data_IF_095768126271
#
_entry.id   IF_095768126271
#
_cell.length_a   1.000
_cell.length_b   1.000
_cell.length_c   1.000
_cell.angle_alpha   90.00
_cell.angle_beta   90.00
_cell.angle_gamma   90.00
#
_symmetry.space_group_name_H-M   'P 1'
#
loop_
_entity.id
_entity.type
_entity.pdbx_description
1 polymer ?
#
# COMPACT_ATOMS: atom_id res chain seq x y z
N UNK A 1 -70.71 0.99 12.77
CA UNK A 1 -69.69 -0.08 12.13
C UNK A 1 -68.68 0.89 12.00
N UNK A 2 -67.51 1.10 12.52
CA UNK A 2 -66.25 1.83 12.34
C UNK A 2 -65.18 1.05 11.39
N UNK A 3 -64.96 1.04 10.33
CA UNK A 3 -64.24 0.25 9.75
C UNK A 3 -62.56 -0.09 10.62
N UNK A 4 -62.21 -1.23 11.04
CA UNK A 4 -60.73 -0.84 11.06
C UNK A 4 -59.66 -0.57 10.03
N UNK A 5 -58.90 0.26 9.83
CA UNK A 5 -58.46 0.57 8.87
C UNK A 5 -57.08 -0.20 8.99
N UNK A 6 -56.43 -1.24 8.00
CA UNK A 6 -55.97 -2.15 7.51
C UNK A 6 -54.21 -1.39 8.18
N UNK A 7 -54.28 -0.18 7.88
CA UNK A 7 -52.73 0.68 8.05
C UNK A 7 -52.42 1.15 9.03
N UNK A 8 -53.30 0.62 10.35
CA UNK A 8 -53.00 0.76 11.70
C UNK A 8 -52.14 -0.18 12.49
N UNK A 9 -52.23 -1.41 11.80
CA UNK A 9 -52.04 -2.87 12.02
C UNK A 9 -50.53 -3.15 12.36
N UNK A 10 -49.92 -2.30 11.17
CA UNK A 10 -48.74 -2.72 11.09
C UNK A 10 -47.50 -1.64 11.70
N UNK A 11 -47.97 -0.52 12.49
CA UNK A 11 -47.53 0.15 13.53
C UNK A 11 -46.95 0.00 15.02
N UNK A 12 -47.45 -1.04 15.05
CA UNK A 12 -47.65 -1.89 16.50
C UNK A 12 -46.52 -3.00 16.37
N UNK A 13 -46.16 -3.37 15.30
CA UNK A 13 -44.81 -4.68 15.10
C UNK A 13 -43.22 -3.98 15.62
N UNK A 14 -43.44 -4.13 17.01
CA UNK A 14 -42.09 -3.62 17.44
C UNK A 14 -40.72 -4.47 16.61
N UNK A 15 -39.77 -4.38 15.96
CA UNK A 15 -38.78 -4.52 15.45
C UNK A 15 -37.78 -4.51 16.74
N UNK A 16 -37.88 -5.51 17.45
CA UNK A 16 -36.58 -5.98 18.51
C UNK A 16 -35.87 -6.94 17.07
N UNK A 17 -35.05 -5.97 16.45
CA UNK A 17 -33.91 -6.42 15.59
C UNK A 17 -32.93 -6.38 16.59
N UNK A 18 -32.38 -7.32 16.84
CA UNK A 18 -31.27 -7.41 18.14
C UNK A 18 -29.72 -6.62 17.49
N UNK A 19 -29.43 -5.31 17.93
CA UNK A 19 -28.58 -4.51 17.48
C UNK A 19 -27.24 -5.63 17.35
N UNK A 20 -26.81 -6.17 17.00
CA UNK A 20 -26.01 -7.57 16.45
C UNK A 20 -24.62 -6.58 17.41
N UNK A 21 -23.85 -7.62 18.39
CA UNK A 21 -22.79 -7.70 18.75
C UNK A 21 -21.59 -7.16 18.24
N UNK A 22 -21.96 -6.07 17.31
CA UNK A 22 -20.88 -5.34 16.74
C UNK A 22 -20.57 -4.06 17.87
N UNK A 23 -19.98 -4.23 18.71
CA UNK A 23 -19.57 -2.49 20.10
C UNK A 23 -19.56 -1.57 19.21
N UNK A 24 -20.36 -0.30 19.94
CA UNK A 24 -20.32 1.14 19.75
C UNK A 24 -19.47 1.48 18.99
N UNK A 25 -19.36 2.30 17.77
CA UNK A 25 -18.00 2.48 17.34
C UNK A 25 -17.19 3.65 18.85
N UNK A 26 -16.16 3.33 18.64
CA UNK A 26 -15.13 3.37 19.54
C UNK A 26 -15.29 5.38 19.70
N UNK A 27 -15.57 5.93 21.13
CA UNK A 27 -15.68 7.61 20.82
C UNK A 27 -14.15 8.00 20.85
N UNK A 28 -13.80 8.78 19.70
CA UNK A 28 -12.27 9.05 19.55
C UNK A 28 -12.66 11.21 19.35
N UNK A 29 -11.80 11.15 20.28
CA UNK A 29 -11.57 12.39 20.16
C UNK A 29 -10.65 13.25 18.94
N UNK A 30 -11.35 14.63 18.27
CA UNK A 30 -10.77 14.73 16.76
C UNK A 30 -11.48 14.18 15.47
N UNK A 31 -10.86 14.61 14.42
CA UNK A 31 -11.58 13.75 13.08
C UNK A 31 -10.63 12.84 12.52
N UNK A 32 -11.30 12.00 12.41
CA UNK A 32 -10.67 10.91 11.47
C UNK A 32 -9.77 11.36 10.76
N UNK A 33 -8.40 10.63 10.77
CA UNK A 33 -7.38 10.87 10.12
C UNK A 33 -6.58 9.46 9.97
N UNK A 34 -6.77 9.03 8.40
CA UNK A 34 -6.34 7.76 7.72
C UNK A 34 -5.13 8.69 6.68
N UNK A 35 -4.13 7.88 6.86
CA UNK A 35 -3.23 8.28 5.83
C UNK A 35 -3.21 7.50 4.43
N UNK A 36 -3.12 7.99 3.77
CA UNK A 36 -3.06 6.79 2.46
C UNK A 36 -1.71 6.64 2.05
N UNK A 37 -1.61 5.43 1.68
CA UNK A 37 -0.53 4.77 1.25
C UNK A 37 -0.82 3.97 -0.19
N UNK A 38 0.42 4.49 -1.24
CA UNK A 38 0.01 3.34 -2.08
C UNK A 38 1.74 2.08 -2.17
N UNK A 39 1.74 0.70 -2.56
CA UNK A 39 2.49 0.34 -2.86
C UNK A 39 2.46 0.17 -4.37
N UNK A 40 4.06 0.48 -4.92
CA UNK A 40 4.61 0.35 -6.20
C UNK A 40 4.10 -1.12 -7.09
N UNK A 41 4.03 -2.20 -5.94
CA UNK A 41 4.01 -3.55 -6.64
C UNK A 41 1.95 -3.58 -7.29
N UNK A 42 1.36 -2.49 -6.66
CA UNK A 42 0.01 -1.86 -7.52
C UNK A 42 0.64 -2.19 -9.52
N UNK A 43 1.62 -1.30 -9.50
CA UNK A 43 1.48 -0.69 -10.88
C UNK A 43 3.14 -1.84 -11.36
N UNK A 44 3.09 -2.78 -10.88
CA UNK A 44 3.99 -3.85 -11.59
C UNK A 44 3.68 -3.49 -12.96
N UNK A 45 2.65 -3.82 -13.91
CA UNK A 45 2.45 -3.65 -15.16
C UNK A 45 3.64 -2.58 -16.16
N UNK A 46 3.92 -1.45 -15.38
CA UNK A 46 4.31 -0.08 -15.91
C UNK A 46 6.14 -0.23 -15.71
N UNK A 47 6.58 -0.97 -14.59
CA UNK A 47 8.34 -0.89 -14.17
C UNK A 47 9.02 -1.86 -15.46
N UNK A 48 9.91 -1.68 -15.99
CA UNK A 48 10.43 -2.22 -16.90
C UNK A 48 11.82 -3.28 -16.24
N UNK A 49 12.50 -2.62 -15.12
CA UNK A 49 13.19 -3.61 -14.26
C UNK A 49 12.27 -4.33 -13.72
N UNK A 50 12.31 -5.66 -13.12
CA UNK A 50 11.71 -7.01 -12.51
C UNK A 50 13.41 -7.22 -11.85
N UNK A 51 13.06 -8.09 -10.71
CA UNK A 51 14.19 -8.74 -9.87
C UNK A 51 15.08 -8.99 -10.30
N UNK A 52 15.30 -9.87 -11.17
CA UNK A 52 16.03 -10.80 -12.24
C UNK A 52 15.82 -10.52 -13.43
N UNK A 53 15.25 -9.34 -14.29
CA UNK A 53 15.34 -9.55 -15.38
C UNK A 53 14.64 -8.06 -15.56
N UNK A 54 14.37 -8.16 -16.91
CA UNK A 54 13.72 -6.54 -17.92
C UNK A 54 12.40 -7.44 -18.21
N UNK A 55 11.21 -5.99 -18.28
CA UNK A 55 10.19 -6.35 -19.05
C UNK A 55 9.69 -5.45 -19.69
N UNK A 56 9.61 -5.74 -21.19
CA UNK A 56 9.11 -4.87 -21.90
C UNK A 56 7.61 -3.95 -21.63
N UNK A 57 7.86 -2.56 -21.46
CA UNK A 57 6.94 -2.11 -21.30
C UNK A 57 6.04 -0.85 -22.58
N UNK A 58 5.44 -1.31 -23.11
CA UNK A 58 5.02 -0.85 -24.49
C UNK A 58 4.39 0.63 -24.10
N UNK A 59 3.37 1.19 -23.32
CA UNK A 59 2.79 1.91 -22.61
C UNK A 59 2.78 2.62 -21.19
N UNK A 60 3.50 3.97 -21.09
CA UNK A 60 3.30 4.77 -19.77
C UNK A 60 4.24 3.94 -19.14
N UNK A 61 5.73 3.87 -19.29
CA UNK A 61 7.19 3.46 -18.56
C UNK A 61 7.51 4.29 -17.40
N UNK A 62 7.30 3.38 -16.29
CA UNK A 62 7.47 4.26 -14.67
C UNK A 62 8.79 4.17 -14.64
N UNK A 63 9.35 5.07 -13.47
CA UNK A 63 10.41 4.56 -12.62
C UNK A 63 9.81 4.92 -11.35
N UNK A 64 10.59 4.94 -10.50
CA UNK A 64 10.57 5.13 -8.82
C UNK A 64 9.92 6.48 -8.99
N UNK A 65 10.42 7.53 -9.19
CA UNK A 65 10.48 8.84 -9.88
C UNK A 65 9.07 9.55 -9.90
N UNK A 66 8.52 8.89 -10.86
CA UNK A 66 7.03 8.92 -11.72
C UNK A 66 5.89 8.21 -10.59
N UNK A 67 6.93 6.88 -9.88
CA UNK A 67 5.48 6.32 -9.13
C UNK A 67 5.48 7.32 -7.67
N UNK A 68 6.42 8.01 -7.30
CA UNK A 68 6.38 9.11 -6.08
C UNK A 68 5.58 10.40 -6.55
N UNK A 69 5.48 10.68 -7.74
CA UNK A 69 4.80 11.69 -8.17
C UNK A 69 3.35 11.44 -8.44
N UNK A 70 3.19 10.18 -9.34
CA UNK A 70 1.56 9.82 -9.24
C UNK A 70 1.12 9.82 -7.75
N UNK A 71 1.82 9.05 -6.65
CA UNK A 71 1.34 9.20 -5.61
C UNK A 71 0.87 10.33 -4.76
N UNK A 72 1.97 11.40 -5.15
CA UNK A 72 1.38 12.74 -4.75
C UNK A 72 0.40 13.58 -5.38
N UNK A 73 0.43 13.16 -6.95
CA UNK A 73 -0.67 13.62 -7.57
C UNK A 73 -2.23 12.99 -7.22
N UNK A 74 -2.14 11.92 -6.69
CA UNK A 74 -3.41 11.38 -6.79
C UNK A 74 -3.83 11.28 -5.38
N UNK A 75 -3.24 12.46 -4.57
CA UNK A 75 -3.20 12.82 -2.70
C UNK A 75 -2.78 11.52 -1.66
N UNK A 76 -2.07 10.77 -2.25
CA UNK A 76 -1.58 9.75 -1.21
C UNK A 76 -0.52 10.27 -0.02
N UNK A 77 -0.61 10.01 1.18
CA UNK A 77 0.35 10.31 2.40
C UNK A 77 2.03 9.76 2.38
N UNK A 78 1.59 8.76 1.53
CA UNK A 78 3.07 7.64 2.02
C UNK A 78 3.18 6.91 0.82
N UNK A 79 3.85 6.32 0.27
CA UNK A 79 4.55 5.46 -0.75
C UNK A 79 5.13 3.87 -0.43
N UNK A 80 4.94 2.96 -0.63
CA UNK A 80 5.89 1.89 -0.80
C UNK A 80 6.53 1.12 -1.73
N UNK A 81 7.80 1.88 -1.88
CA UNK A 81 9.04 1.50 -2.93
C UNK A 81 9.25 0.30 -2.84
N UNK A 82 8.81 -0.81 -3.98
CA UNK A 82 9.30 -2.03 -4.28
C UNK A 82 10.37 -2.34 -4.51
N UNK A 83 11.51 -3.11 -3.96
CA UNK A 83 12.56 -3.21 -4.26
C UNK A 83 13.05 -3.60 -5.77
N UNK A 84 12.15 -4.76 -6.10
CA UNK A 84 12.56 -5.29 -7.31
C UNK A 84 12.54 -4.31 -8.92
N UNK A 85 11.65 -3.02 -8.81
CA UNK A 85 11.63 -2.17 -9.70
C UNK A 85 12.75 -1.10 -9.69
N UNK A 86 13.15 -1.51 -9.30
CA UNK A 86 14.76 -0.07 -9.56
C UNK A 86 15.69 -0.62 -10.27
N UNK A 87 16.57 0.28 -10.89
CA UNK A 87 17.48 -0.38 -11.70
C UNK A 87 18.77 -1.24 -11.03
N UNK A 88 18.59 -2.59 -11.88
CA UNK A 88 19.90 -3.94 -10.97
C UNK A 88 21.25 -2.93 -10.60
N UNK A 89 21.60 -1.72 -10.53
CA UNK A 89 22.59 -1.14 -10.53
C UNK A 89 22.31 0.15 -9.42
N UNK A 90 21.59 -0.49 -8.62
CA UNK A 90 21.30 0.67 -8.00
C UNK A 90 22.21 1.66 -6.98
N UNK A 91 22.96 2.87 -7.21
CA UNK A 91 23.68 3.60 -6.55
C UNK A 91 23.05 4.49 -5.23
N UNK A 92 24.09 4.92 -4.14
CA UNK A 92 23.75 5.94 -3.12
C UNK A 92 23.04 6.92 -3.48
N UNK A 93 23.92 7.57 -4.90
CA UNK A 93 23.18 8.91 -5.49
C UNK A 93 21.88 8.44 -5.47
N UNK A 94 21.22 7.52 -6.39
CA UNK A 94 20.00 7.41 -7.02
C UNK A 94 19.25 7.49 -5.73
N UNK A 95 19.54 6.81 -4.94
CA UNK A 95 19.11 7.08 -3.84
C UNK A 95 18.29 7.77 -3.11
N UNK A 96 19.78 9.01 -2.92
CA UNK A 96 19.98 10.41 -1.86
C UNK A 96 18.56 11.21 -3.32
N UNK A 97 18.69 11.16 -4.31
CA UNK A 97 17.92 11.73 -5.40
C UNK A 97 16.78 11.25 -5.18
N UNK A 98 16.64 10.47 -4.86
CA UNK A 98 14.75 9.46 -4.45
C UNK A 98 14.02 10.23 -3.69
N UNK A 99 14.77 9.65 -2.19
CA UNK A 99 14.60 10.47 -1.11
C UNK A 99 14.13 11.96 -0.87
N UNK A 100 15.54 12.53 -1.73
CA UNK A 100 15.33 13.85 -1.84
C UNK A 100 13.65 14.35 -2.59
N UNK A 101 13.77 13.74 -3.93
CA UNK A 101 12.35 13.53 -4.52
C UNK A 101 11.36 13.54 -3.96
N UNK A 102 11.47 12.45 -3.27
CA UNK A 102 9.77 11.96 -2.54
C UNK A 102 9.31 13.37 -1.10
N UNK A 103 10.90 13.72 -0.49
CA UNK A 103 10.74 14.79 0.29
C UNK A 103 10.00 16.50 -0.27
N UNK A 104 10.60 16.80 -1.48
CA UNK A 104 10.11 17.98 -2.37
C UNK A 104 8.83 17.73 -2.50
N UNK A 105 8.41 16.46 -2.97
CA UNK A 105 6.69 15.85 -3.76
C UNK A 105 5.88 15.92 -2.20
N UNK A 106 6.69 15.75 -1.25
CA UNK A 106 5.27 16.03 0.49
C UNK A 106 5.02 14.46 0.52
N UNK A 107 5.73 13.11 0.06
CA UNK A 107 5.38 12.14 0.61
C UNK A 107 6.43 11.43 1.17
N UNK A 108 5.87 10.90 2.28
CA UNK A 108 6.43 10.28 3.09
C UNK A 108 6.85 8.51 2.44
N UNK A 109 8.20 8.18 2.58
CA UNK A 109 8.45 6.44 2.03
C UNK A 109 8.04 5.82 3.31
N UNK A 110 6.61 5.16 3.11
CA UNK A 110 6.31 4.52 4.06
C UNK A 110 6.52 3.27 5.03
N UNK A 111 7.81 2.56 3.48
CA UNK A 111 8.54 1.39 3.22
C UNK A 111 8.26 0.90 2.25
N UNK A 112 9.56 -0.39 2.10
CA UNK A 112 10.21 -1.11 0.81
C UNK A 112 9.84 -2.40 1.20
N UNK A 113 9.12 -3.13 0.48
CA UNK A 113 9.00 -4.92 -0.38
C UNK A 113 10.03 -4.96 -0.68
N UNK A 114 10.59 -6.19 0.25
CA UNK A 114 11.77 -6.61 -0.49
C UNK A 114 11.36 -8.48 -0.71
N UNK A 115 10.88 -8.89 -1.71
CA UNK A 115 10.11 -10.30 -2.02
C UNK A 115 11.00 -11.70 -1.81
N UNK A 116 11.91 -11.36 -0.53
CA UNK A 116 12.68 -12.69 -0.25
C UNK A 116 11.47 -14.05 0.13
N UNK A 117 12.48 -15.14 -0.28
CA UNK A 117 11.91 -15.86 0.49
C UNK A 117 12.67 -16.71 1.36
N UNK A 118 11.80 -17.42 2.81
CA UNK A 118 12.43 -17.29 4.11
C UNK A 118 12.17 -18.79 4.09
N UNK A 119 11.14 -19.37 3.25
CA UNK A 119 10.30 -20.78 3.59
C UNK A 119 11.58 -21.85 3.20
N UNK A 120 12.87 -21.27 2.74
CA UNK A 120 14.02 -22.61 2.09
C UNK A 120 14.30 -22.90 3.46
N UNK A 121 14.56 -24.17 3.31
CA UNK A 121 15.65 -24.77 4.08
C UNK A 121 17.16 -23.88 4.82
N UNK A 122 17.42 -24.55 6.13
CA UNK A 122 18.55 -23.73 6.23
C UNK A 122 19.73 -24.55 5.58
N UNK A 123 20.58 -23.53 5.36
CA UNK A 123 21.84 -23.58 3.88
C UNK A 123 22.36 -22.44 3.50
N UNK A 124 22.82 -22.05 2.21
CA UNK A 124 22.90 -21.15 1.06
C UNK A 124 22.18 -20.61 0.55
N UNK A 125 20.97 -21.20 0.05
CA UNK A 125 20.23 -20.44 -0.40
C UNK A 125 19.18 -19.59 0.44
N UNK A 126 18.91 -19.95 1.78
CA UNK A 126 18.22 -19.29 2.72
C UNK A 126 19.02 -17.76 3.59
N UNK A 127 20.51 -18.31 3.54
CA UNK A 127 21.51 -17.16 3.87
C UNK A 127 21.60 -16.14 2.70
N UNK A 128 21.78 -16.52 1.49
CA UNK A 128 21.28 -15.46 0.55
C UNK A 128 20.05 -14.52 0.33
N UNK A 129 19.18 -15.25 0.67
CA UNK A 129 17.82 -14.03 0.85
C UNK A 129 18.36 -13.50 1.83
N UNK A 130 18.44 -13.81 3.46
CA UNK A 130 19.11 -13.23 4.42
C UNK A 130 19.79 -11.92 4.10
N UNK A 131 20.98 -12.27 3.40
CA UNK A 131 22.19 -11.39 3.12
C UNK A 131 21.38 -10.28 2.07
N UNK A 132 20.22 -10.62 1.04
CA UNK A 132 19.50 -9.74 0.33
C UNK A 132 18.42 -8.90 0.84
N UNK A 133 17.76 -9.08 2.06
CA UNK A 133 16.93 -8.11 3.02
C UNK A 133 18.01 -7.67 3.63
N UNK A 134 18.78 -7.87 4.61
CA UNK A 134 19.85 -7.20 4.51
C UNK A 134 20.52 -5.66 3.91
N UNK A 135 20.81 -6.04 2.89
CA UNK A 135 20.84 -5.06 2.00
C UNK A 135 20.20 -3.97 1.85
N UNK A 136 18.71 -4.70 1.38
CA UNK A 136 17.82 -3.72 1.28
C UNK A 136 17.20 -2.59 2.33
N UNK A 137 17.15 -3.30 3.43
CA UNK A 137 17.42 -2.69 5.39
C UNK A 137 18.43 -1.36 5.03
N UNK A 138 19.40 -1.61 4.32
CA UNK A 138 20.42 -0.13 4.18
C UNK A 138 20.39 0.55 3.23
N UNK A 139 19.41 0.19 2.65
CA UNK A 139 18.96 1.13 1.55
C UNK A 139 18.09 2.02 1.60
N UNK A 140 16.68 1.35 2.84
CA UNK A 140 15.66 2.00 3.23
C UNK A 140 15.86 3.34 3.81
#
# INVERSE_FOLDING_TARGET
MNFINRRCFLASSSTLSLVSALGAPFDRSGKPNIRLGLAAYSFRSFFKHQRNSLREVKNRPMDMFKFIDFCADNGCDGTELTSYFFPHNVTDKYLTDLRRHAFLRGIDISGTAVGNNFSLPKGEKRNAQISYVKKWIDHA
#
